data_IF_303656491567
#
_entry.id   IF_303656491567
#
_cell.length_a   1.000
_cell.length_b   1.000
_cell.length_c   1.000
_cell.angle_alpha   90.00
_cell.angle_beta   90.00
_cell.angle_gamma   90.00
#
_symmetry.space_group_name_H-M   'P 1'
#
loop_
_entity.id
_entity.type
_entity.pdbx_description
1 polymer ?
#
# COMPACT_ATOMS: atom_id res chain seq x y z
N UNK A 1 1.65 -7.08 19.93
CA UNK A 1 0.95 -6.91 19.59
C UNK A 1 0.01 -8.49 20.63
N UNK A 2 0.26 -8.83 22.06
CA UNK A 2 0.03 -9.50 22.78
C UNK A 2 -0.45 -10.90 22.74
N UNK A 3 0.12 -11.37 20.89
CA UNK A 3 0.05 -13.26 20.80
C UNK A 3 1.01 -13.28 20.03
N UNK A 4 1.85 -14.09 20.84
CA UNK A 4 3.20 -14.32 20.75
C UNK A 4 2.80 -15.82 19.55
N UNK A 5 2.14 -15.87 19.06
CA UNK A 5 1.92 -17.05 17.89
C UNK A 5 1.49 -16.30 16.68
N UNK A 6 1.47 -14.62 16.77
CA UNK A 6 0.73 -13.97 15.95
C UNK A 6 2.34 -13.21 14.98
N UNK A 7 2.58 -13.59 13.65
CA UNK A 7 3.74 -13.16 12.75
C UNK A 7 3.19 -12.83 11.92
N UNK A 8 3.97 -11.59 11.30
CA UNK A 8 3.33 -10.52 10.23
C UNK A 8 4.62 -10.39 9.07
N UNK A 9 4.35 -10.52 8.01
CA UNK A 9 5.03 -10.59 6.59
C UNK A 9 5.17 -8.64 6.06
N UNK A 10 4.14 -7.78 6.47
CA UNK A 10 4.31 -6.99 5.68
C UNK A 10 4.69 -5.88 6.44
N UNK A 11 5.34 -4.91 6.02
CA UNK A 11 5.66 -3.83 6.89
C UNK A 11 4.97 -3.00 7.36
N UNK A 12 5.25 -2.09 8.42
CA UNK A 12 4.35 -1.34 9.63
C UNK A 12 4.07 -0.31 8.93
N UNK A 13 2.87 0.30 9.82
CA UNK A 13 2.44 1.24 9.21
C UNK A 13 3.38 3.01 9.83
N UNK A 14 3.89 2.58 10.80
CA UNK A 14 4.65 3.45 11.06
C UNK A 14 6.11 4.02 10.03
N UNK A 15 6.79 2.34 9.29
CA UNK A 15 7.54 2.37 8.36
C UNK A 15 6.54 2.99 6.79
N UNK A 16 5.33 3.19 6.36
CA UNK A 16 4.89 3.28 5.31
C UNK A 16 4.24 4.70 5.29
N UNK A 17 3.94 5.06 6.64
CA UNK A 17 3.86 6.91 6.68
C UNK A 17 5.16 7.64 6.67
N UNK A 18 6.41 7.25 7.19
CA UNK A 18 7.79 7.61 6.87
C UNK A 18 8.38 7.91 5.55
N UNK A 19 8.03 6.62 4.50
CA UNK A 19 8.39 6.46 3.57
C UNK A 19 7.40 6.99 2.72
N UNK A 20 6.22 7.25 2.76
CA UNK A 20 5.18 8.68 1.84
C UNK A 20 5.92 9.98 2.13
N UNK A 21 6.06 10.22 3.43
CA UNK A 21 6.48 11.66 4.15
C UNK A 21 7.78 12.47 3.09
N UNK A 22 9.03 10.91 2.91
CA UNK A 22 10.07 11.13 2.45
C UNK A 22 9.68 11.20 1.19
N UNK A 23 8.88 10.30 0.62
CA UNK A 23 8.56 10.31 -1.06
C UNK A 23 8.27 12.10 -1.22
N UNK A 24 7.23 12.40 -0.76
CA UNK A 24 6.56 13.82 -1.25
C UNK A 24 7.75 14.84 -0.97
N UNK A 25 8.75 14.86 0.27
CA UNK A 25 9.62 16.04 0.07
C UNK A 25 10.68 15.70 -1.18
N UNK A 26 10.89 14.29 -1.49
CA UNK A 26 11.96 13.64 -2.48
C UNK A 26 11.80 13.90 -4.02
N UNK A 27 10.48 13.64 -4.41
CA UNK A 27 9.90 13.78 -5.53
C UNK A 27 9.20 15.33 -5.90
N UNK A 28 8.74 16.05 -4.99
CA UNK A 28 7.76 17.10 -5.46
C UNK A 28 8.53 18.69 -4.74
N UNK A 29 9.54 18.29 -3.88
CA UNK A 29 9.86 19.47 -2.90
C UNK A 29 8.74 19.90 -2.33
N UNK A 30 7.80 19.44 -1.62
CA UNK A 30 6.71 19.10 -0.74
C UNK A 30 7.37 19.98 0.68
N UNK A 31 6.36 20.93 0.59
CA UNK A 31 6.29 21.60 2.17
C UNK A 31 5.28 22.25 2.51
N UNK A 32 4.30 21.86 2.36
CA UNK A 32 2.72 21.79 2.71
C UNK A 32 1.85 20.61 2.18
N UNK A 33 1.56 19.29 3.07
CA UNK A 33 0.93 18.06 2.71
C UNK A 33 -0.58 18.48 3.70
N UNK A 34 -1.73 18.13 2.99
CA UNK A 34 -2.84 18.17 3.27
C UNK A 34 -3.58 16.28 3.43
N UNK A 35 -3.67 16.05 4.86
CA UNK A 35 -3.74 14.78 5.25
C UNK A 35 -5.46 14.70 5.53
N UNK A 36 -5.76 13.09 4.49
CA UNK A 36 -7.90 13.48 5.17
C UNK A 36 -7.55 11.83 5.33
N UNK A 37 -7.90 11.65 6.01
CA UNK A 37 -8.61 10.44 6.51
C UNK A 37 -9.86 10.02 6.65
N UNK A 38 -10.53 9.10 7.38
CA UNK A 38 -11.79 8.92 8.07
C UNK A 38 -11.86 8.99 9.47
N UNK A 39 -12.59 9.60 10.19
CA UNK A 39 -12.56 9.70 11.73
C UNK A 39 -13.26 8.73 11.99
N UNK A 40 -12.38 8.60 13.02
CA UNK A 40 -12.39 6.77 13.69
C UNK A 40 -11.90 5.89 13.13
N UNK A 41 -11.61 5.71 12.27
CA UNK A 41 -10.47 4.75 11.73
C UNK A 41 -9.21 4.41 11.93
N UNK A 42 -8.88 3.80 13.29
CA UNK A 42 -7.63 3.50 13.55
C UNK A 42 -6.14 2.88 12.51
N UNK A 43 -6.59 2.92 11.30
CA UNK A 43 -5.33 2.85 10.26
C UNK A 43 -4.89 3.88 9.72
N UNK A 44 -6.29 4.77 9.23
CA UNK A 44 -6.06 6.07 8.48
C UNK A 44 -5.56 7.15 9.57
N UNK A 45 -6.12 7.26 10.37
CA UNK A 45 -5.77 8.14 11.51
C UNK A 45 -4.19 7.71 12.30
N UNK A 46 -3.62 6.58 12.29
CA UNK A 46 -2.10 5.67 12.58
C UNK A 46 -1.71 6.48 11.28
N UNK A 47 -1.72 5.98 10.10
CA UNK A 47 -0.80 6.59 9.10
C UNK A 47 -0.71 8.19 8.81
N UNK A 48 -2.03 8.99 8.99
CA UNK A 48 -1.94 10.42 8.77
C UNK A 48 -1.17 11.14 9.93
N UNK A 49 -0.52 10.16 11.39
CA UNK A 49 0.08 10.35 12.42
C UNK A 49 1.62 9.93 12.00
N UNK A 50 1.66 9.13 11.50
CA UNK A 50 2.91 8.86 11.11
C UNK A 50 3.88 9.71 9.80
N UNK A 51 2.68 10.19 8.66
CA UNK A 51 3.51 11.11 7.57
C UNK A 51 3.12 12.50 8.44
N UNK A 52 2.57 12.87 9.21
CA UNK A 52 3.12 14.36 9.86
C UNK A 52 4.37 14.33 10.78
N UNK A 53 4.82 12.95 11.62
CA UNK A 53 5.53 13.38 12.05
C UNK A 53 7.16 13.17 11.38
N UNK A 54 6.89 12.25 10.08
CA UNK A 54 8.04 12.34 9.51
C UNK A 54 8.26 13.73 8.65
N UNK A 55 7.09 14.19 8.02
CA UNK A 55 7.26 15.15 7.32
C UNK A 55 8.12 16.72 7.67
N UNK A 56 8.69 16.92 7.14
CA UNK A 56 9.55 18.33 7.40
C UNK A 56 8.72 19.69 7.09
N UNK A 57 7.67 20.26 7.01
CA UNK A 57 6.60 21.14 6.08
C UNK A 57 5.50 21.70 7.31
N UNK A 58 4.82 22.43 6.40
CA UNK A 58 3.52 22.73 7.29
C UNK A 58 2.55 21.42 6.47
N UNK A 59 1.21 20.77 7.76
CA UNK A 59 0.62 19.62 7.96
C UNK A 59 -0.88 20.85 8.15
N UNK A 60 -2.02 20.26 6.89
CA UNK A 60 -3.05 20.30 7.43
C UNK A 60 -4.05 19.35 7.24
N UNK A 61 -4.13 18.66 8.64
CA UNK A 61 -5.57 17.28 8.99
C UNK A 61 -6.81 17.91 8.95
N UNK A 62 -7.18 17.03 8.10
CA UNK A 62 -8.57 16.94 8.42
C UNK A 62 -9.26 15.42 8.26
N UNK A 63 -10.65 15.53 9.00
CA UNK A 63 -10.79 13.61 8.90
C UNK A 63 -12.76 13.80 8.21
N UNK A 64 -13.08 13.17 7.60
CA UNK A 64 -14.66 12.93 7.26
C UNK A 64 -15.05 12.06 8.17
N UNK A 65 -16.72 11.98 7.99
CA UNK A 65 -17.52 10.93 8.53
C UNK A 65 -17.38 9.61 7.75
N UNK A 66 -17.97 8.49 8.60
CA UNK A 66 -18.06 7.03 7.83
C UNK A 66 -19.48 7.39 7.30
N UNK A 67 -19.25 7.17 6.12
CA UNK A 67 -20.68 7.11 4.50
C UNK A 67 -20.19 8.25 4.20
N UNK A 68 -19.24 9.26 4.38
CA UNK A 68 -19.39 10.38 3.59
C UNK A 68 -19.10 10.06 1.49
N UNK A 69 -19.89 10.38 1.40
CA UNK A 69 -19.96 10.76 -0.52
C UNK A 69 -19.55 11.70 -1.42
N UNK A 70 -19.10 13.15 -0.78
CA UNK A 70 -18.70 14.19 -1.00
C UNK A 70 -17.81 14.45 -0.74
N UNK A 71 -16.71 14.44 -1.24
CA UNK A 71 -15.44 14.98 -0.99
C UNK A 71 -14.72 16.34 -1.83
N UNK A 72 -16.14 17.59 -2.14
CA UNK A 72 -15.79 18.26 -2.92
C UNK A 72 -15.17 19.37 -1.58
N UNK A 73 -15.48 19.51 -0.56
CA UNK A 73 -15.04 20.91 0.29
C UNK A 73 -13.92 20.51 1.01
N UNK A 74 -13.53 18.69 0.58
CA UNK A 74 -12.04 18.66 1.26
C UNK A 74 -10.75 18.69 0.49
N UNK A 75 -11.27 18.69 -0.85
CA UNK A 75 -11.06 18.81 -1.96
C UNK A 75 -10.25 20.50 -2.42
N UNK A 76 -11.52 21.45 -2.25
CA UNK A 76 -11.83 22.32 -2.28
C UNK A 76 -10.43 22.72 -1.55
N UNK A 77 -10.65 22.29 -0.60
CA UNK A 77 -10.00 23.12 0.91
C UNK A 77 -8.28 22.78 1.31
N UNK A 78 -7.95 21.60 0.03
CA UNK A 78 -6.30 21.44 -0.27
C UNK A 78 -5.95 22.40 -0.82
N UNK A 79 -7.14 22.83 -2.00
CA UNK A 79 -6.57 23.57 -2.75
C UNK A 79 -6.33 25.32 -2.53
N UNK A 80 -7.56 25.55 -1.40
CA UNK A 80 -7.20 27.11 -0.88
C UNK A 80 -6.34 26.92 -0.11
N UNK A 81 -5.80 26.12 0.69
CA UNK A 81 -4.69 25.89 1.59
C UNK A 81 -3.08 25.83 1.20
N UNK A 82 -3.33 26.04 -0.38
CA UNK A 82 -2.36 25.52 -0.95
C UNK A 82 -1.30 24.48 -1.09
N UNK A 83 -2.03 23.44 -0.41
CA UNK A 83 -1.10 22.11 -0.69
C UNK A 83 0.04 21.65 -1.88
N UNK A 84 1.18 21.34 -1.58
CA UNK A 84 1.34 20.60 -2.61
C UNK A 84 1.47 19.13 -2.91
N UNK A 85 0.92 18.13 -1.75
CA UNK A 85 0.76 16.88 -1.73
C UNK A 85 -0.93 16.48 -1.18
N UNK A 86 -1.56 15.63 -1.19
CA UNK A 86 -2.79 15.23 -0.49
C UNK A 86 -2.34 14.01 -0.34
N UNK A 87 -2.08 13.66 1.11
CA UNK A 87 -1.52 11.98 1.75
C UNK A 87 -3.20 11.61 2.24
N UNK A 88 -3.92 10.31 1.58
CA UNK A 88 -5.37 10.15 2.01
C UNK A 88 -4.90 8.42 1.82
N UNK A 89 -4.74 7.99 3.00
CA UNK A 89 -4.76 6.40 3.37
C UNK A 89 -5.74 5.98 3.70
N UNK A 90 -6.99 6.19 2.93
CA UNK A 90 -8.43 5.87 2.73
C UNK A 90 -8.31 4.55 2.27
N UNK A 91 -10.02 4.04 2.49
CA UNK A 91 -10.33 2.37 2.26
C UNK A 91 -10.26 2.87 0.49
N UNK A 92 -10.53 1.98 -0.30
CA UNK A 92 -10.94 1.40 -1.71
C UNK A 92 -12.06 2.03 -2.24
N UNK A 93 -12.77 2.48 -1.02
CA UNK A 93 -14.55 3.10 -1.49
C UNK A 93 -14.18 4.39 -1.79
N UNK A 94 -13.76 5.02 -0.72
CA UNK A 94 -13.25 6.12 -0.45
C UNK A 94 -12.30 6.68 -1.38
N UNK A 95 -11.50 6.36 -1.67
CA UNK A 95 -10.09 6.59 -2.36
C UNK A 95 -11.04 6.72 -3.86
N UNK A 96 -11.70 5.66 -4.44
CA UNK A 96 -12.06 5.73 -6.02
C UNK A 96 -12.85 6.22 -5.84
N UNK A 97 -14.03 7.36 -4.66
CA UNK A 97 -14.87 8.81 -4.85
C UNK A 97 -13.87 9.83 -4.73
N UNK A 98 -12.84 9.72 -4.06
CA UNK A 98 -12.11 10.69 -3.97
C UNK A 98 -11.77 10.93 -5.76
N UNK A 99 -11.20 10.14 -5.80
CA UNK A 99 -10.15 9.67 -7.36
C UNK A 99 -10.68 10.26 -8.38
N UNK A 100 -12.02 9.91 -8.54
CA UNK A 100 -13.39 10.33 -9.59
C UNK A 100 -13.40 12.11 -9.71
N UNK A 101 -13.82 12.37 -8.08
CA UNK A 101 -13.41 13.68 -8.31
C UNK A 101 -12.63 14.56 -8.45
N UNK A 102 -11.25 14.18 -8.13
CA UNK A 102 -10.32 14.91 -8.57
C UNK A 102 -9.60 14.85 -9.88
N UNK A 103 -10.51 13.59 -10.34
CA UNK A 103 -10.46 13.93 -12.25
C UNK A 103 -11.24 14.82 -12.78
N UNK A 104 -12.11 14.93 -12.36
CA UNK A 104 -13.66 15.77 -12.46
C UNK A 104 -13.17 17.71 -12.12
N UNK A 105 -12.55 17.52 -11.53
CA UNK A 105 -11.55 18.89 -11.13
C UNK A 105 -10.85 19.42 -11.38
N UNK A 106 -10.40 18.76 -12.65
CA UNK A 106 -8.54 18.55 -12.92
C UNK A 106 -7.97 19.16 -11.60
N UNK A 107 -7.81 18.43 -10.82
CA UNK A 107 -6.65 18.77 -9.82
C UNK A 107 -5.27 18.18 -10.04
N UNK A 108 -4.67 19.25 -9.54
CA UNK A 108 -2.96 19.27 -9.72
C UNK A 108 -2.24 18.74 -9.03
N UNK A 109 -2.99 18.47 -7.60
CA UNK A 109 -2.33 18.31 -6.70
C UNK A 109 -1.81 16.79 -6.72
N UNK A 110 -0.70 16.17 -6.41
CA UNK A 110 -0.66 14.73 -6.12
C UNK A 110 -1.61 14.09 -5.34
N UNK A 111 -1.78 12.98 -5.32
CA UNK A 111 -2.34 12.65 -4.29
C UNK A 111 -1.65 10.66 -3.85
N UNK A 112 -1.34 10.77 -2.67
CA UNK A 112 -0.64 10.13 -2.02
C UNK A 112 -1.55 8.81 -1.35
N UNK A 113 -1.34 8.15 -1.78
CA UNK A 113 -2.41 6.43 -1.08
C UNK A 113 -0.92 5.23 -0.08
N UNK A 114 -1.68 4.65 0.55
CA UNK A 114 -1.06 3.93 1.58
C UNK A 114 -1.15 2.74 0.29
N UNK A 115 -0.59 1.19 0.60
CA UNK A 115 -1.22 -0.17 0.17
C UNK A 115 -2.73 -0.68 -0.07
N UNK A 116 -3.45 0.31 0.17
CA UNK A 116 -5.13 -0.11 0.02
C UNK A 116 -5.44 0.65 -0.94
N UNK A 117 -4.59 1.73 -1.75
CA UNK A 117 -4.98 2.09 -2.96
C UNK A 117 -4.31 1.77 -3.86
N UNK A 118 -3.59 0.58 -3.62
CA UNK A 118 -3.42 -0.23 -4.94
C UNK A 118 -4.04 -1.10 -5.50
N UNK A 119 -4.62 -0.80 -6.31
CA UNK A 119 -6.21 -1.53 -7.19
C UNK A 119 -6.67 -1.35 -8.15
N UNK A 120 -7.03 -1.87 -8.83
CA UNK A 120 -7.89 -2.04 -10.16
C UNK A 120 -8.62 -1.08 -10.23
N UNK A 121 -10.21 -0.79 -8.80
CA UNK A 121 -10.58 0.09 -8.89
C UNK A 121 -10.48 1.74 -8.90
N UNK A 122 -8.71 1.74 -8.25
CA UNK A 122 -8.17 3.33 -8.18
C UNK A 122 -7.64 3.39 -9.65
N UNK A 123 -6.88 2.69 -10.40
CA UNK A 123 -7.12 2.74 -12.00
C UNK A 123 -8.32 3.24 -12.49
N UNK A 124 -9.19 2.63 -12.32
CA UNK A 124 -10.29 2.67 -13.23
C UNK A 124 -11.03 4.11 -13.24
N UNK A 125 -11.27 4.62 -12.06
CA UNK A 125 -11.40 6.07 -11.20
C UNK A 125 -10.42 7.17 -11.81
N UNK A 126 -9.17 6.37 -12.24
CA UNK A 126 -8.21 7.66 -12.56
C UNK A 126 -8.18 7.55 -14.21
N UNK A 127 -8.80 6.99 -14.97
CA UNK A 127 -8.36 6.41 -16.40
C UNK A 127 -8.96 7.47 -17.35
N UNK A 128 -8.26 7.93 -18.28
CA UNK A 128 -8.26 8.77 -18.78
C UNK A 128 -8.19 10.63 -18.51
N UNK A 129 -7.63 10.64 -17.16
CA UNK A 129 -7.42 11.73 -16.63
C UNK A 129 -6.09 12.30 -16.23
N UNK A 130 -5.99 13.17 -16.11
CA UNK A 130 -4.51 14.41 -15.63
C UNK A 130 -3.64 13.80 -13.97
N UNK A 131 -5.10 13.09 -13.14
CA UNK A 131 -4.59 12.68 -11.71
C UNK A 131 -3.62 12.06 -11.23
N UNK A 132 -2.48 12.50 -10.34
CA UNK A 132 -1.24 12.08 -10.40
C UNK A 132 -1.48 10.91 -8.90
N UNK A 133 -1.63 9.62 -9.26
CA UNK A 133 -1.42 8.98 -8.06
C UNK A 133 -0.19 8.34 -7.91
N UNK A 134 -0.18 8.09 -6.20
CA UNK A 134 0.89 7.43 -6.05
C UNK A 134 0.63 6.34 -4.82
N UNK A 135 1.07 5.45 -4.61
CA UNK A 135 0.65 4.82 -3.96
C UNK A 135 1.93 3.65 -3.29
N UNK A 136 2.27 3.51 -1.91
CA UNK A 136 3.42 2.35 -1.12
C UNK A 136 2.64 1.41 -1.04
N UNK A 137 3.68 0.39 -1.73
CA UNK A 137 2.72 -1.13 -1.74
C UNK A 137 4.15 -2.08 -1.36
N UNK A 138 3.87 -3.20 -1.67
CA UNK A 138 4.98 -4.32 -1.40
C UNK A 138 5.27 -5.25 -2.54
N UNK A 139 5.11 -5.09 -3.98
CA UNK A 139 5.42 -5.77 -4.93
C UNK A 139 5.41 -5.51 -6.00
N UNK A 140 5.90 -5.53 -7.28
CA UNK A 140 5.52 -4.61 -8.34
C UNK A 140 5.62 -5.93 -9.29
N UNK A 141 4.94 -5.87 -10.46
CA UNK A 141 4.81 -7.22 -11.29
C UNK A 141 6.16 -6.81 -12.15
N UNK A 142 6.59 -7.89 -12.73
CA UNK A 142 7.47 -7.82 -13.46
C UNK A 142 8.90 -7.49 -12.67
N UNK A 143 8.84 -7.89 -11.19
CA UNK A 143 9.88 -8.12 -10.22
C UNK A 143 10.31 -9.60 -9.72
N UNK A 144 9.12 -10.23 -10.41
CA UNK A 144 9.32 -11.80 -10.26
C UNK A 144 8.78 -12.61 -11.26
N UNK A 145 9.22 -12.78 -12.71
CA UNK A 145 8.69 -12.78 -13.51
C UNK A 145 8.38 -14.29 -13.60
N UNK A 146 8.88 -15.61 -13.05
CA UNK A 146 8.46 -16.60 -12.87
C UNK A 146 6.97 -16.79 -11.80
N UNK A 147 7.05 -16.15 -10.88
CA UNK A 147 5.95 -15.96 -10.10
C UNK A 147 4.80 -14.92 -10.76
N UNK A 148 5.25 -14.01 -11.45
CA UNK A 148 3.83 -13.51 -12.82
C UNK A 148 3.30 -14.27 -13.41
N UNK A 149 4.18 -15.07 -14.12
CA UNK A 149 4.03 -15.59 -15.63
C UNK A 149 2.95 -17.15 -14.22
N UNK A 150 3.14 -17.67 -13.45
CA UNK A 150 2.92 -18.74 -12.94
C UNK A 150 1.05 -18.27 -12.55
N UNK A 151 1.17 -16.81 -11.77
CA UNK A 151 -0.14 -16.29 -11.43
C UNK A 151 -0.91 -16.01 -12.52
N UNK A 152 -0.58 -15.57 -13.69
CA UNK A 152 -1.57 -15.10 -14.96
C UNK A 152 -1.55 -16.59 -15.70
N UNK A 153 -0.85 -17.37 -15.89
CA UNK A 153 -1.41 -18.88 -16.14
C UNK A 153 -2.47 -19.49 -15.29
N UNK A 154 -2.50 -18.94 -14.07
CA UNK A 154 -3.83 -19.58 -13.24
C UNK A 154 -4.59 -18.81 -13.52
N UNK A 155 -4.40 -17.30 -13.66
CA UNK A 155 -5.84 -16.81 -13.51
C UNK A 155 -6.32 -17.07 -14.89
N UNK A 156 -5.75 -17.26 -15.84
CA UNK A 156 -6.54 -17.83 -17.55
C UNK A 156 -7.08 -18.80 -17.53
N UNK A 157 -6.60 -19.90 -16.80
CA UNK A 157 -7.18 -21.25 -16.55
C UNK A 157 -8.47 -21.45 -15.43
N UNK A 158 -8.37 -20.39 -14.82
CA UNK A 158 -9.65 -20.61 -13.48
C UNK A 158 -10.46 -19.02 -13.71
N UNK A 159 -11.76 -19.17 -14.48
CA UNK A 159 -12.29 -18.01 -14.53
C UNK A 159 -13.05 -17.35 -13.35
N UNK A 160 -13.36 -17.77 -12.68
CA UNK A 160 -13.63 -17.39 -10.76
C UNK A 160 -12.43 -16.79 -10.28
N UNK A 161 -11.47 -17.51 -10.54
CA UNK A 161 -10.04 -16.85 -9.60
C UNK A 161 -9.94 -15.14 -10.60
N UNK A 162 -10.06 -15.45 -12.10
CA UNK A 162 -10.20 -13.88 -12.86
C UNK A 162 -10.87 -13.09 -12.70
N UNK A 163 -12.34 -13.36 -12.36
CA UNK A 163 -13.64 -12.81 -11.71
C UNK A 163 -13.08 -12.19 -10.64
N UNK A 164 -12.75 -13.13 -9.58
CA UNK A 164 -11.69 -12.21 -8.44
C UNK A 164 -11.38 -11.44 -8.41
N UNK A 165 -10.44 -11.38 -9.39
CA UNK A 165 -9.32 -10.54 -9.70
C UNK A 165 -9.82 -9.07 -10.58
N UNK A 166 -10.84 -9.01 -10.43
CA UNK A 166 -11.60 -7.86 -11.14
C UNK A 166 -11.58 -7.86 -12.73
N UNK A 167 -11.64 -9.54 -13.03
CA UNK A 167 -11.88 -9.40 -14.64
C UNK A 167 -10.55 -8.94 -15.15
N UNK A 168 -8.90 -8.98 -15.01
CA UNK A 168 -7.85 -8.52 -15.99
C UNK A 168 -6.90 -9.76 -14.64
N UNK A 169 -5.77 -9.37 -15.37
CA UNK A 169 -4.55 -10.34 -15.00
C UNK A 169 -3.58 -9.71 -14.42
N UNK A 170 -4.05 -8.54 -13.82
CA UNK A 170 -3.00 -7.83 -12.82
C UNK A 170 -2.45 -8.56 -11.65
N UNK A 171 -1.31 -8.69 -11.07
CA UNK A 171 -0.81 -8.75 -10.01
C UNK A 171 -0.93 -7.84 -9.22
N UNK A 172 -1.90 -8.14 -7.97
CA UNK A 172 -2.02 -7.45 -7.14
C UNK A 172 -1.29 -7.41 -5.80
N UNK A 173 -0.40 -6.54 -5.05
CA UNK A 173 0.78 -6.85 -3.87
C UNK A 173 0.28 -7.90 -2.72
N UNK A 174 -1.00 -7.66 -2.77
CA UNK A 174 -1.40 -8.69 -1.50
C UNK A 174 -1.32 -10.06 -2.01
N UNK A 175 -1.38 -10.67 -3.36
CA UNK A 175 -1.30 -11.74 -3.96
C UNK A 175 0.51 -12.35 -3.61
N UNK A 176 1.48 -11.17 -3.52
CA UNK A 176 2.96 -11.55 -3.31
C UNK A 176 3.05 -11.69 -2.02
N UNK A 177 1.90 -11.47 -1.37
CA UNK A 177 2.13 -11.37 0.27
C UNK A 177 1.73 -12.49 0.48
N UNK A 178 0.79 -13.01 -0.21
CA UNK A 178 -0.07 -14.54 0.08
C UNK A 178 0.70 -15.55 -0.06
N UNK A 179 1.47 -15.49 -1.41
CA UNK A 179 2.32 -16.43 -1.62
C UNK A 179 3.59 -16.59 -0.53
N UNK A 180 4.33 -15.82 -0.46
CA UNK A 180 5.34 -15.71 0.62
C UNK A 180 5.04 -15.43 2.08
N UNK A 181 3.70 -15.43 2.42
CA UNK A 181 3.46 -15.69 3.66
C UNK A 181 3.62 -17.64 3.96
N UNK A 182 2.28 -18.93 2.55
CA UNK A 182 2.69 -19.85 2.77
C UNK A 182 3.67 -20.20 2.74
N UNK A 183 4.97 -19.65 1.68
CA UNK A 183 6.00 -19.67 1.55
C UNK A 183 7.17 -20.14 3.05
N UNK A 184 6.67 -18.78 3.90
CA UNK A 184 7.62 -18.70 4.93
C UNK A 184 6.66 -20.12 6.82
N UNK A 185 5.47 -20.00 5.89
CA UNK A 185 4.97 -20.94 7.03
C UNK A 185 5.52 -22.47 6.68
N UNK A 186 5.66 -22.44 5.41
CA UNK A 186 6.46 -23.82 5.00
C UNK A 186 7.97 -24.06 5.04
N UNK A 187 8.73 -23.25 5.43
CA UNK A 187 9.78 -23.00 5.71
C UNK A 187 10.28 -23.35 7.18
N UNK A 188 8.98 -22.85 8.07
CA UNK A 188 8.97 -23.07 9.15
C UNK A 188 8.65 -23.94 9.41
N UNK A 189 7.79 -25.03 8.98
CA UNK A 189 7.28 -26.51 9.21
C UNK A 189 8.61 -27.18 8.97
N UNK A 190 9.15 -27.07 7.54
CA UNK A 190 10.85 -27.62 7.50
C UNK A 190 11.66 -27.93 8.39
N UNK A 191 11.55 -26.31 9.37
CA UNK A 191 12.93 -26.33 10.07
C UNK A 191 12.25 -26.34 11.39
N UNK A 192 11.72 -26.80 11.78
CA UNK A 192 10.33 -27.19 12.98
C UNK A 192 10.61 -29.15 13.12
N UNK A 193 10.56 -29.70 11.80
CA UNK A 193 10.45 -30.79 11.89
C UNK A 193 9.32 -31.80 12.22
N UNK A 194 8.31 -30.82 12.55
CA UNK A 194 7.32 -31.32 13.29
C UNK A 194 5.92 -30.49 13.30
N UNK A 195 4.58 -30.78 12.71
CA UNK A 195 3.00 -29.93 12.87
C UNK A 195 2.91 -29.29 14.14
N UNK A 196 3.85 -29.95 14.90
CA UNK A 196 3.45 -29.03 16.44
C UNK A 196 3.10 -27.29 16.22
N UNK A 197 2.46 -26.76 16.59
CA UNK A 197 2.36 -25.58 16.59
C UNK A 197 3.46 -24.90 17.72
N UNK A 198 3.73 -25.49 18.85
CA UNK A 198 4.75 -24.45 19.21
C UNK A 198 6.44 -24.77 19.23
N UNK A 199 6.88 -25.56 18.22
CA UNK A 199 7.74 -26.13 17.33
C UNK A 199 7.95 -25.12 16.40
N UNK A 200 7.28 -24.95 15.37
CA UNK A 200 6.95 -24.01 14.07
C UNK A 200 6.83 -22.53 14.76
N UNK A 201 6.08 -22.26 15.90
CA UNK A 201 6.41 -20.98 16.59
C UNK A 201 7.90 -21.02 16.97
N UNK A 202 8.50 -21.82 17.64
CA UNK A 202 10.14 -21.30 18.05
C UNK A 202 11.43 -21.81 17.14
N UNK A 203 10.49 -22.00 15.50
CA UNK A 203 11.27 -21.52 14.52
C UNK A 203 11.28 -20.97 13.70
N UNK A 204 10.21 -19.95 13.87
CA UNK A 204 9.87 -18.70 12.58
C UNK A 204 11.13 -17.75 13.34
N UNK A 205 11.09 -17.17 14.42
CA UNK A 205 12.14 -16.30 14.81
C UNK A 205 14.01 -16.67 14.67
N UNK A 206 14.09 -17.30 14.00
CA UNK A 206 15.26 -17.87 12.97
C UNK A 206 15.26 -17.90 11.82
N UNK A 207 14.44 -17.78 11.43
CA UNK A 207 14.03 -18.20 9.66
C UNK A 207 14.08 -16.49 8.79
N UNK A 208 14.73 -16.68 7.84
CA UNK A 208 15.05 -15.90 6.62
C UNK A 208 14.89 -16.53 5.77
N UNK A 209 13.93 -15.98 4.62
CA UNK A 209 13.11 -16.17 3.60
C UNK A 209 13.57 -15.10 2.23
N UNK A 210 13.85 -15.12 1.38
CA UNK A 210 14.23 -14.47 0.31
C UNK A 210 12.53 -15.00 -0.81
N UNK A 211 11.24 -14.00 -0.66
CA UNK A 211 10.60 -14.47 -1.06
C UNK A 211 10.13 -13.49 -2.64
N UNK A 212 8.86 -13.50 -3.24
CA UNK A 212 8.96 -12.68 -4.69
C UNK A 212 8.60 -11.10 -3.89
N UNK A 213 8.12 -11.04 -2.67
CA UNK A 213 8.30 -9.88 -2.33
C UNK A 213 9.73 -8.88 -1.88
N UNK A 214 10.39 -9.72 -1.53
CA UNK A 214 11.71 -9.57 -0.89
C UNK A 214 12.17 -10.13 0.71
N UNK A 215 13.22 -9.61 1.20
CA UNK A 215 13.80 -10.59 1.94
C UNK A 215 12.54 -10.14 3.70
N UNK A 216 12.64 -11.61 3.37
CA UNK A 216 11.44 -11.50 5.29
C UNK A 216 12.25 -12.28 6.34
N UNK A 217 12.22 -11.38 7.27
CA UNK A 217 12.89 -11.81 8.67
C UNK A 217 12.15 -11.26 9.55
N UNK A 218 12.09 -12.06 10.67
CA UNK A 218 11.27 -11.44 11.54
C UNK A 218 11.85 -10.87 13.28
N UNK A 219 11.59 -9.76 13.59
CA UNK A 219 11.67 -9.30 15.12
C UNK A 219 11.31 -9.81 16.02
N UNK A 220 11.79 -9.64 17.28
CA UNK A 220 11.67 -10.48 18.80
C UNK A 220 9.72 -10.45 18.96
N UNK A 221 8.89 -9.30 18.48
CA UNK A 221 7.60 -9.52 18.79
C UNK A 221 6.80 -9.89 17.60
N UNK A 222 7.58 -10.93 16.49
CA UNK A 222 7.14 -11.40 15.14
C UNK A 222 7.00 -10.14 14.31
N UNK A 223 7.07 -9.24 14.32
CA UNK A 223 7.05 -8.17 12.84
C UNK A 223 8.22 -8.59 12.20
N UNK A 224 7.42 -8.51 10.27
CA UNK A 224 8.53 -8.26 9.61
C UNK A 224 9.55 -7.50 9.69
N UNK A 225 10.80 -7.63 9.77
CA UNK A 225 11.93 -6.40 9.03
C UNK A 225 12.04 -5.71 7.93
N UNK A 226 11.32 -4.85 7.69
CA UNK A 226 11.63 -4.43 6.25
C UNK A 226 11.82 -3.10 6.31
N UNK A 227 12.61 -2.80 5.27
CA UNK A 227 13.64 -1.45 5.11
C UNK A 227 12.98 -0.92 3.90
N UNK A 228 12.69 -1.52 2.99
CA UNK A 228 12.06 -0.77 1.47
C UNK A 228 10.47 -1.01 1.18
N UNK A 229 10.00 -0.27 0.99
CA UNK A 229 8.09 -0.07 -0.26
C UNK A 229 8.39 0.26 -1.49
N UNK A 230 7.94 -0.61 -2.33
CA UNK A 230 7.87 -0.09 -3.69
C UNK A 230 6.59 1.29 -3.73
N UNK A 231 7.31 2.35 -4.38
CA UNK A 231 6.22 3.62 -4.47
C UNK A 231 5.87 3.08 -5.98
N UNK A 232 4.43 2.95 -6.48
CA UNK A 232 3.89 3.00 -7.58
C UNK A 232 3.53 4.05 -7.95
N UNK A 233 3.05 4.53 -9.70
CA UNK A 233 2.33 5.78 -9.73
C UNK A 233 1.23 5.36 -11.23
N UNK A 234 0.34 5.95 -10.82
CA UNK A 234 -0.65 5.26 -12.16
C UNK A 234 -0.73 5.71 -13.46
N UNK A 235 -0.46 4.85 -14.46
CA UNK A 235 -0.19 5.30 -15.70
C UNK A 235 -2.15 5.29 -16.38
N UNK A 236 -2.49 6.56 -16.52
CA UNK A 236 -3.78 6.67 -16.66
C UNK A 236 -4.44 6.17 -18.04
N UNK A 237 -3.26 6.51 -19.21
CA UNK A 237 -3.52 6.23 -20.55
C UNK A 237 -3.30 4.94 -20.73
N UNK A 238 -2.65 3.98 -19.59
CA UNK A 238 -2.59 2.67 -20.03
C UNK A 238 -3.59 1.97 -18.76
N UNK A 239 -4.35 2.72 -17.93
CA UNK A 239 -5.03 2.01 -16.85
C UNK A 239 -3.94 1.14 -16.07
N UNK A 240 -2.91 1.15 -16.05
CA UNK A 240 -2.08 0.48 -15.19
C UNK A 240 -1.10 0.64 -14.07
N UNK A 241 -0.62 0.22 -12.80
CA UNK A 241 0.61 0.38 -12.34
C UNK A 241 1.60 0.52 -12.71
N UNK A 242 2.92 1.58 -12.42
CA UNK A 242 4.01 1.36 -13.03
C UNK A 242 4.84 1.86 -11.84
N UNK A 243 5.96 1.33 -11.61
CA UNK A 243 6.86 1.61 -10.76
C UNK A 243 7.93 2.96 -11.14
N UNK A 244 7.34 3.91 -9.87
CA UNK A 244 8.24 5.14 -9.53
C UNK A 244 9.18 5.26 -9.17
N UNK A 245 9.13 4.25 -7.73
CA UNK A 245 10.97 4.10 -7.33
C UNK A 245 10.90 2.83 -6.20
N UNK A 246 12.22 2.42 -5.54
CA UNK A 246 11.82 1.90 -4.28
C UNK A 246 12.60 3.12 -3.72
N UNK A 247 11.11 3.44 -2.22
CA UNK A 247 11.91 4.11 -1.41
C UNK A 247 12.02 3.40 0.56
N UNK A 248 13.22 4.00 0.81
CA UNK A 248 13.48 3.45 2.09
C UNK A 248 13.01 4.42 3.10
N UNK A 249 12.70 4.44 4.52
CA UNK A 249 12.60 5.23 5.83
C UNK A 249 14.12 5.68 6.16
N UNK A 250 14.17 6.42 6.49
CA UNK A 250 15.62 7.18 6.79
C UNK A 250 15.58 7.80 8.14
#
# INVERSE_FOLDING_TARGET
>A
AGNDYYFRICFLDPFQGTVLANFAQEKFSAKKAYLLGELGNDYDQGLLNYFEQAFDGDVVKDSFPTNTSDFSTYLNKAVAEGADVIFCPVSIAYSTQIVKLAASMNLDIPILGSDTLDSNKVLEAAKGSNVQIYVSTFYQEGGAPDFDNGIKAWLAEDSTAMTNNGGNDTIAAVTAMGYDAYYVALEALKAAGSPDKAAVKAALPSLTYTGVSGDIAFDEVGDAVRDTAYIKTADNAAGAWTLETVQTAK
#
